data_IF_273542472005
#
_entry.id   IF_273542472005
#
_cell.length_a   1.000
_cell.length_b   1.000
_cell.length_c   1.000
_cell.angle_alpha   90.00
_cell.angle_beta   90.00
_cell.angle_gamma   90.00
#
_symmetry.space_group_name_H-M   'P 1'
#
loop_
_entity.id
_entity.type
_entity.pdbx_description
1 polymer ?
#
# COMPACT_ATOMS: atom_id res chain seq x y z
N UNK A 1 13.73 -20.68 17.61
CA UNK A 1 12.30 -20.67 16.70
C UNK A 1 11.13 -20.55 17.72
N UNK A 2 10.81 -18.70 18.17
CA UNK A 2 9.95 -18.57 18.66
C UNK A 2 8.75 -18.62 17.59
N UNK A 3 7.76 -19.53 18.59
CA UNK A 3 6.59 -19.57 17.67
C UNK A 3 5.55 -18.54 18.32
N UNK A 4 5.14 -17.43 18.12
CA UNK A 4 4.05 -16.39 18.25
C UNK A 4 2.99 -17.19 18.29
N UNK A 5 2.47 -17.78 19.36
CA UNK A 5 0.76 -18.24 19.74
C UNK A 5 0.14 -16.77 19.32
N UNK A 6 -0.92 -16.40 18.96
CA UNK A 6 -1.62 -15.30 18.93
C UNK A 6 -2.78 -15.21 19.47
N UNK A 7 -2.70 -15.49 20.70
CA UNK A 7 -3.80 -15.63 21.82
C UNK A 7 -5.41 -14.40 21.24
N UNK A 8 -5.94 -15.07 20.71
CA UNK A 8 -7.71 -14.42 20.80
C UNK A 8 -8.40 -14.46 21.84
N UNK A 9 -8.22 -13.18 22.40
CA UNK A 9 -9.28 -13.08 23.67
C UNK A 9 -10.33 -13.00 23.06
N UNK A 10 -10.61 -14.50 23.67
CA UNK A 10 -12.57 -14.54 24.40
C UNK A 10 -12.97 -13.61 24.87
N UNK A 11 -13.73 -13.14 24.22
CA UNK A 11 -14.63 -12.13 25.47
C UNK A 11 -16.43 -13.48 25.66
N UNK A 12 -15.89 -14.01 26.97
CA UNK A 12 -16.69 -14.74 27.02
C UNK A 12 -18.32 -13.95 27.36
N UNK A 13 -18.43 -12.91 26.55
CA UNK A 13 -20.16 -12.10 26.74
C UNK A 13 -21.25 -13.68 26.75
N UNK A 14 -21.74 -14.04 27.87
CA UNK A 14 -22.83 -14.75 27.49
C UNK A 14 -24.27 -13.31 27.05
N UNK A 15 -24.26 -13.56 25.81
CA UNK A 15 -25.08 -13.12 25.07
C UNK A 15 -26.55 -14.28 25.21
N UNK A 16 -27.35 -14.18 25.52
CA UNK A 16 -28.73 -15.27 25.76
C UNK A 16 -29.37 -14.63 24.51
N UNK A 17 -28.59 -14.25 23.33
CA UNK A 17 -29.53 -13.49 22.35
C UNK A 17 -28.98 -14.24 20.91
N UNK A 18 -28.92 -13.78 19.43
CA UNK A 18 -28.86 -14.39 18.21
C UNK A 18 -27.60 -13.36 17.95
N UNK A 19 -26.57 -13.64 17.51
CA UNK A 19 -25.30 -12.85 17.89
C UNK A 19 -24.50 -12.84 16.38
N UNK A 20 -24.51 -11.60 15.75
CA UNK A 20 -23.93 -11.15 14.67
C UNK A 20 -22.61 -11.02 14.59
N UNK A 21 -21.52 -11.75 14.66
CA UNK A 21 -20.01 -11.28 14.80
C UNK A 21 -19.36 -11.38 13.76
N UNK A 22 -19.18 -9.88 13.22
CA UNK A 22 -18.33 -9.55 11.96
C UNK A 22 -16.62 -8.45 12.83
N UNK A 23 -16.22 -9.14 11.78
CA UNK A 23 -14.63 -8.63 12.26
C UNK A 23 -14.46 -7.18 12.41
N UNK A 24 -13.89 -6.52 13.27
CA UNK A 24 -13.96 -5.32 12.57
C UNK A 24 -12.80 -4.71 12.08
N UNK A 25 -12.85 -4.58 11.16
CA UNK A 25 -11.25 -4.51 9.69
C UNK A 25 -11.78 -3.34 8.88
N UNK A 26 -11.20 -2.48 8.48
CA UNK A 26 -10.91 -1.49 7.35
C UNK A 26 -11.31 -2.22 6.36
N UNK A 27 -12.69 -2.91 6.06
CA UNK A 27 -12.64 -3.28 3.90
C UNK A 27 -12.57 -2.52 3.14
N UNK A 28 -11.99 -2.49 2.21
CA UNK A 28 -11.93 -1.67 1.01
C UNK A 28 -12.94 -2.61 -0.35
N UNK A 29 -13.57 -1.76 -1.33
CA UNK A 29 -13.89 -2.15 -2.30
C UNK A 29 -13.17 -3.20 -3.00
N UNK A 30 -13.74 -4.53 -3.13
CA UNK A 30 -13.05 -6.06 -3.91
C UNK A 30 -12.41 -6.43 -2.47
N UNK A 31 -12.12 -6.31 -1.46
CA UNK A 31 -12.34 -6.81 -0.40
C UNK A 31 -13.57 -7.69 0.36
N UNK A 32 -13.69 -9.32 0.83
CA UNK A 32 -14.75 -9.12 1.31
C UNK A 32 -15.19 -9.16 2.92
N UNK A 33 -16.28 -8.90 2.87
CA UNK A 33 -16.66 -8.65 4.44
C UNK A 33 -17.07 -10.21 5.24
N UNK A 34 -15.96 -10.77 5.97
CA UNK A 34 -15.71 -12.09 6.82
C UNK A 34 -16.64 -11.92 7.72
N UNK A 35 -17.32 -12.86 8.37
CA UNK A 35 -18.46 -12.82 9.10
C UNK A 35 -18.90 -14.05 9.79
N UNK A 36 -19.94 -14.18 11.03
CA UNK A 36 -20.29 -15.45 11.47
C UNK A 36 -21.56 -14.84 12.44
N UNK A 37 -22.75 -15.75 11.77
CA UNK A 37 -24.02 -15.50 13.17
C UNK A 37 -23.96 -16.93 13.84
N UNK A 38 -23.71 -16.88 15.06
CA UNK A 38 -23.69 -18.07 16.14
C UNK A 38 -25.25 -17.88 16.48
N UNK A 39 -25.43 -18.95 17.39
CA UNK A 39 -26.58 -19.04 18.57
C UNK A 39 -27.85 -18.89 17.64
N UNK A 40 -27.91 -19.26 16.53
CA UNK A 40 -29.15 -19.17 15.64
C UNK A 40 -30.07 -20.89 16.45
N UNK A 41 -31.33 -20.64 16.44
CA UNK A 41 -32.48 -21.56 16.39
C UNK A 41 -32.41 -22.36 15.51
N UNK A 42 -32.26 -24.06 16.03
CA UNK A 42 -31.92 -24.79 14.53
C UNK A 42 -33.90 -25.19 14.15
N UNK A 43 -34.49 -24.93 14.68
CA UNK A 43 -36.03 -24.92 13.83
C UNK A 43 -36.58 -23.36 13.16
N UNK A 44 -35.67 -22.86 12.86
CA UNK A 44 -35.94 -21.41 12.31
C UNK A 44 -35.24 -21.16 11.22
N UNK A 45 -35.94 -20.12 10.72
CA UNK A 45 -35.10 -19.92 8.71
C UNK A 45 -34.68 -18.79 8.86
N UNK A 46 -33.41 -18.08 8.86
CA UNK A 46 -33.14 -16.74 9.11
C UNK A 46 -32.88 -16.41 7.38
N UNK A 47 -32.65 -15.00 7.37
CA UNK A 47 -31.67 -14.34 6.25
C UNK A 47 -30.87 -13.46 7.08
N UNK A 48 -29.96 -13.39 6.55
CA UNK A 48 -28.65 -12.71 6.54
C UNK A 48 -28.55 -11.20 5.15
N UNK A 49 -28.97 -9.77 5.51
CA UNK A 49 -29.09 -8.74 4.46
C UNK A 49 -27.67 -8.26 4.81
N UNK A 50 -26.78 -8.42 3.53
CA UNK A 50 -26.18 -7.67 3.63
C UNK A 50 -25.94 -6.11 3.06
N UNK A 51 -27.30 -5.16 3.27
CA UNK A 51 -27.31 -3.98 2.87
C UNK A 51 -27.31 -3.30 1.60
N UNK A 52 -26.91 -4.35 0.34
CA UNK A 52 -26.24 -4.05 -0.87
C UNK A 52 -27.35 -4.54 -2.01
N UNK A 53 -28.79 -4.71 -1.17
CA UNK A 53 -29.09 -5.64 -1.78
C UNK A 53 -29.04 -7.25 -2.28
N UNK A 54 -28.63 -7.49 -1.88
CA UNK A 54 -28.21 -9.06 -1.62
C UNK A 54 -28.18 -9.55 -0.02
N UNK A 55 -28.75 -11.13 -0.45
CA UNK A 55 -29.28 -11.63 0.67
C UNK A 55 -28.74 -13.41 0.85
N UNK A 56 -28.84 -14.01 2.00
CA UNK A 56 -28.17 -15.66 2.39
C UNK A 56 -29.41 -15.83 3.16
N UNK A 57 -29.99 -16.98 2.43
CA UNK A 57 -30.70 -17.37 3.61
C UNK A 57 -29.95 -18.46 4.29
N UNK A 58 -30.62 -19.05 5.39
CA UNK A 58 -29.63 -19.74 6.58
C UNK A 58 -31.31 -20.45 6.89
N UNK A 59 -30.73 -21.83 6.36
CA UNK A 59 -31.87 -22.96 6.90
C UNK A 59 -31.54 -24.08 7.73
N UNK A 60 -32.13 -23.99 9.37
CA UNK A 60 -32.14 -24.66 10.31
C UNK A 60 -30.60 -25.14 10.72
N UNK A 61 -29.60 -24.34 10.99
CA UNK A 61 -28.50 -23.75 11.65
C UNK A 61 -28.21 -23.17 12.51
N UNK A 62 -27.21 -23.67 13.41
CA UNK A 62 -27.43 -23.47 14.87
C UNK A 62 -25.86 -22.05 14.70
N UNK A 63 -25.10 -21.96 13.41
CA UNK A 63 -24.15 -21.52 13.48
C UNK A 63 -23.78 -20.81 11.23
N UNK A 64 -23.78 -19.84 11.05
CA UNK A 64 -23.42 -19.62 9.82
C UNK A 64 -22.12 -18.39 9.65
N UNK A 65 -21.40 -19.14 8.74
CA UNK A 65 -19.68 -18.43 8.22
C UNK A 65 -20.66 -17.56 6.68
N UNK A 66 -20.09 -16.57 6.56
CA UNK A 66 -20.24 -15.77 5.19
C UNK A 66 -19.05 -15.10 4.61
N UNK A 67 -19.04 -15.05 3.58
CA UNK A 67 -18.04 -14.08 2.82
C UNK A 67 -19.06 -13.66 1.88
N UNK A 68 -18.83 -12.17 2.12
CA UNK A 68 -19.38 -11.07 1.28
C UNK A 68 -18.67 -10.04 0.37
N UNK A 69 -18.52 -9.72 -1.18
CA UNK A 69 -17.56 -8.72 -1.79
C UNK A 69 -18.63 -7.60 -1.69
N UNK A 70 -18.21 -6.43 -1.33
CA UNK A 70 -19.12 -5.21 -1.45
C UNK A 70 -18.71 -4.63 -3.12
N UNK A 71 -18.98 -4.36 -3.63
CA UNK A 71 -18.91 -3.74 -5.06
C UNK A 71 -19.00 -1.86 -5.25
N UNK A 72 -19.43 -1.56 -4.41
CA UNK A 72 -19.62 -0.16 -4.18
C UNK A 72 -18.82 0.23 -2.73
N UNK A 73 -18.22 1.03 -2.66
CA UNK A 73 -17.74 2.19 -1.30
C UNK A 73 -19.34 2.87 -0.91
N UNK A 74 -19.10 2.31 0.88
CA UNK A 74 -20.15 3.16 1.63
C UNK A 74 -20.56 2.74 2.82
N UNK A 75 -21.77 2.59 3.45
CA UNK A 75 -21.67 2.18 4.47
C UNK A 75 -23.07 1.18 4.35
N UNK A 76 -22.67 0.09 4.57
CA UNK A 76 -23.86 -0.92 5.00
C UNK A 76 -24.25 -1.37 6.14
N UNK A 77 -25.72 -2.03 6.24
CA UNK A 77 -25.73 -2.60 7.51
C UNK A 77 -26.19 -4.09 7.30
N UNK A 78 -25.26 -4.92 7.67
CA UNK A 78 -25.83 -5.79 7.85
C UNK A 78 -26.81 -6.21 8.83
N UNK A 79 -27.55 -7.15 8.38
CA UNK A 79 -29.14 -7.23 9.12
C UNK A 79 -29.40 -8.69 9.50
N UNK A 80 -29.47 -9.53 10.30
CA UNK A 80 -30.01 -10.82 10.72
C UNK A 80 -31.35 -10.65 10.91
N UNK A 81 -32.32 -11.08 10.12
CA UNK A 81 -33.47 -11.30 10.13
C UNK A 81 -33.89 -12.63 10.30
N UNK A 82 -34.98 -12.62 11.25
CA UNK A 82 -35.60 -14.37 11.56
C UNK A 82 -37.27 -13.83 11.07
N UNK A 83 -36.83 -14.83 9.89
CA UNK A 83 -38.26 -15.31 9.04
C UNK A 83 -39.51 -15.91 9.51
N UNK A 84 -39.32 -16.96 10.67
CA UNK A 84 -40.36 -17.50 11.66
C UNK A 84 -41.65 -16.23 12.20
N UNK A 85 -40.80 -15.43 12.50
CA UNK A 85 -41.67 -14.01 12.67
C UNK A 85 -41.63 -13.08 11.91
N UNK A 86 -42.17 -13.27 10.87
CA UNK A 86 -42.99 -12.21 9.73
C UNK A 86 -41.48 -11.36 9.65
N UNK A 87 -39.88 -11.61 9.78
CA UNK A 87 -39.17 -11.42 8.91
C UNK A 87 -38.66 -9.93 9.54
N UNK A 88 -38.55 -10.20 11.24
CA UNK A 88 -38.34 -8.86 12.38
C UNK A 88 -36.94 -9.27 12.12
N UNK A 89 -35.79 -8.02 12.31
CA UNK A 89 -34.66 -7.93 12.66
C UNK A 89 -34.00 -8.31 14.35
N UNK A 90 -33.10 -9.47 14.27
CA UNK A 90 -32.56 -9.79 15.22
C UNK A 90 -31.66 -9.21 15.41
N UNK A 91 -30.73 -8.90 14.77
CA UNK A 91 -29.06 -8.21 15.05
C UNK A 91 -28.88 -7.20 14.07
N UNK A 92 -28.41 -6.73 13.80
CA UNK A 92 -27.49 -5.73 12.98
C UNK A 92 -26.61 -5.11 13.37
N UNK A 93 -25.66 -4.79 12.25
CA UNK A 93 -24.28 -4.70 12.40
C UNK A 93 -23.45 -3.61 11.61
N UNK A 94 -23.47 -2.09 11.21
CA UNK A 94 -22.77 -1.48 10.58
C UNK A 94 -21.02 -1.64 10.05
N UNK A 95 -21.06 -2.36 8.89
CA UNK A 95 -19.70 -1.95 8.08
C UNK A 95 -19.48 -1.06 7.19
N UNK A 96 -18.19 -0.40 6.94
CA UNK A 96 -18.19 1.04 6.32
C UNK A 96 -16.92 -0.16 4.90
N UNK A 97 -17.57 0.53 4.00
CA UNK A 97 -16.27 0.30 2.62
C UNK A 97 -15.93 1.38 1.96
N UNK A 98 -14.19 1.25 2.20
CA UNK A 98 -13.78 2.29 1.57
C UNK A 98 -13.42 2.08 -0.30
N UNK A 99 -13.27 3.34 -0.35
CA UNK A 99 -12.98 2.92 -2.06
C UNK A 99 -11.95 1.85 -2.11
N UNK A 100 -11.46 1.24 -2.97
CA UNK A 100 -10.15 0.22 -3.61
C UNK A 100 -9.26 1.95 -3.95
N UNK A 101 -8.18 1.84 -3.19
CA UNK A 101 -6.87 2.86 -4.05
C UNK A 101 -6.06 1.89 -5.04
N UNK A 102 -6.32 2.71 -5.85
CA UNK A 102 -5.68 1.77 -7.67
C UNK A 102 -4.32 2.42 -8.11
N UNK A 103 -3.77 3.74 -7.76
CA UNK A 103 -2.48 4.15 -7.87
C UNK A 103 -1.63 4.33 -6.57
N UNK A 104 -0.13 4.24 -7.19
CA UNK A 104 0.38 4.88 -5.81
C UNK A 104 1.11 6.29 -6.13
N UNK A 105 0.69 7.46 -5.93
CA UNK A 105 1.27 9.10 -5.66
C UNK A 105 2.70 8.95 -4.99
N UNK A 106 3.60 9.53 -5.80
CA UNK A 106 4.90 9.62 -5.16
C UNK A 106 4.58 11.23 -5.43
N UNK A 107 5.21 11.85 -3.93
CA UNK A 107 4.70 13.29 -4.15
C UNK A 107 6.38 14.22 -3.87
N UNK A 108 6.86 13.35 -3.03
CA UNK A 108 8.18 13.93 -3.40
C UNK A 108 9.64 12.76 -3.16
N UNK A 109 10.42 13.53 -3.78
CA UNK A 109 11.58 12.37 -3.63
C UNK A 109 13.04 13.46 -2.96
N UNK A 110 13.31 12.99 -2.00
CA UNK A 110 14.62 13.94 -1.20
C UNK A 110 15.71 12.89 -1.75
N UNK A 111 17.03 13.55 -2.62
CA UNK A 111 18.12 12.82 -2.36
C UNK A 111 19.03 12.96 -1.37
N UNK A 112 19.87 12.33 -0.43
CA UNK A 112 20.10 12.63 1.06
C UNK A 112 21.34 12.57 1.13
N UNK A 113 22.05 11.96 0.15
CA UNK A 113 23.48 11.30 0.75
C UNK A 113 24.40 10.19 -0.47
N UNK A 114 25.69 10.25 -0.66
CA UNK A 114 25.76 9.03 -1.90
C UNK A 114 27.46 8.87 -1.34
N UNK A 115 27.64 7.68 -1.57
CA UNK A 115 28.84 7.53 -1.88
C UNK A 115 29.84 7.87 -2.72
N UNK A 116 30.72 8.83 -2.10
CA UNK A 116 31.62 9.79 -2.67
C UNK A 116 32.70 9.12 -3.35
N UNK A 117 33.44 9.26 -4.70
CA UNK A 117 34.39 8.63 -5.85
C UNK A 117 35.38 9.06 -4.27
N UNK A 118 36.06 10.13 -4.16
CA UNK A 118 36.64 10.41 -3.47
C UNK A 118 36.40 10.82 -1.55
N UNK A 119 36.90 11.33 -0.94
CA UNK A 119 36.28 11.49 0.75
C UNK A 119 35.66 12.67 0.49
N UNK A 120 36.08 13.78 -0.34
CA UNK A 120 35.84 14.79 -0.78
C UNK A 120 34.02 15.23 -1.09
N UNK A 121 33.31 14.26 -2.00
CA UNK A 121 32.53 14.21 -2.95
C UNK A 121 32.64 14.18 -4.52
N UNK A 122 33.84 14.59 -4.62
CA UNK A 122 34.47 14.88 -5.64
C UNK A 122 35.27 14.24 -6.56
N UNK A 123 35.01 14.34 -7.83
CA UNK A 123 35.61 13.75 -9.07
C UNK A 123 34.56 12.87 -9.55
N UNK A 124 33.29 13.14 -9.41
CA UNK A 124 32.13 12.65 -10.30
C UNK A 124 32.66 13.09 -11.19
N UNK A 125 32.04 14.78 -12.03
CA UNK A 125 32.88 15.47 -13.18
C UNK A 125 34.33 15.44 -13.42
N UNK A 126 34.88 14.60 -14.21
CA UNK A 126 35.89 15.36 -14.59
C UNK A 126 37.27 15.26 -13.28
N UNK A 127 38.12 13.84 -13.46
CA UNK A 127 38.84 13.14 -12.69
C UNK A 127 39.63 14.26 -11.84
N UNK A 128 39.96 15.58 -12.33
CA UNK A 128 41.04 16.53 -11.82
C UNK A 128 39.98 17.85 -11.98
N UNK A 129 38.80 18.19 -11.36
CA UNK A 129 38.42 19.11 -11.33
C UNK A 129 37.87 19.56 -9.71
N UNK A 130 37.66 18.70 -8.78
CA UNK A 130 36.65 18.80 -7.70
C UNK A 130 35.23 19.13 -7.64
N UNK A 131 34.99 18.70 -8.23
CA UNK A 131 33.90 19.01 -9.13
C UNK A 131 32.53 17.39 -8.27
N UNK A 132 31.44 18.28 -8.12
CA UNK A 132 30.68 17.10 -7.39
C UNK A 132 29.35 17.02 -8.50
N UNK A 133 28.94 15.61 -8.46
CA UNK A 133 28.02 15.21 -9.42
C UNK A 133 26.77 16.33 -10.40
N UNK A 134 25.99 16.09 -11.27
CA UNK A 134 25.37 16.79 -11.40
C UNK A 134 24.20 15.53 -11.49
N UNK A 135 23.60 15.38 -10.13
CA UNK A 135 22.39 14.44 -9.97
C UNK A 135 21.17 14.45 -10.21
N UNK A 136 20.68 13.42 -11.23
CA UNK A 136 19.22 13.92 -11.34
C UNK A 136 18.46 12.24 -11.69
N UNK A 137 17.50 11.87 -11.82
CA UNK A 137 16.93 10.57 -11.62
C UNK A 137 15.80 9.69 -12.90
N UNK A 138 15.57 8.69 -12.71
CA UNK A 138 15.13 8.25 -13.92
C UNK A 138 14.19 7.11 -13.10
N UNK A 139 12.92 6.88 -13.64
CA UNK A 139 12.38 5.65 -13.12
C UNK A 139 11.86 5.05 -13.97
N UNK A 140 12.02 3.78 -13.76
CA UNK A 140 12.27 2.51 -15.07
C UNK A 140 11.22 1.08 -14.21
N UNK A 141 10.97 0.22 -15.18
CA UNK A 141 10.68 -1.14 -14.57
C UNK A 141 11.83 -1.75 -15.05
N UNK A 142 12.24 -2.36 -13.63
CA UNK A 142 14.02 -3.13 -13.82
C UNK A 142 13.45 -4.48 -14.62
N UNK A 143 12.46 -4.94 -15.07
CA UNK A 143 12.08 -6.23 -15.79
C UNK A 143 12.47 -5.63 -17.05
N UNK A 144 11.34 -5.01 -17.55
CA UNK A 144 11.67 -4.59 -19.24
C UNK A 144 12.41 -3.12 -19.73
N UNK A 145 12.90 -3.14 -18.56
CA UNK A 145 13.71 -1.22 -18.72
C UNK A 145 13.14 -0.20 -19.18
N UNK A 146 11.52 -0.08 -19.23
CA UNK A 146 11.01 0.80 -19.81
C UNK A 146 10.58 1.79 -19.31
N UNK A 147 11.11 3.11 -19.26
CA UNK A 147 10.55 4.27 -18.75
C UNK A 147 9.19 4.54 -17.87
N UNK A 148 9.05 4.89 -16.72
CA UNK A 148 7.94 5.02 -16.11
C UNK A 148 7.43 6.31 -15.80
N UNK A 149 8.07 7.40 -16.58
CA UNK A 149 7.89 8.63 -16.46
C UNK A 149 8.54 9.14 -15.60
N UNK A 150 8.60 10.76 -15.68
CA UNK A 150 9.49 11.44 -15.05
C UNK A 150 10.88 11.63 -15.09
N UNK A 151 11.39 11.86 -16.03
CA UNK A 151 12.84 12.46 -16.26
C UNK A 151 12.65 13.60 -15.60
N UNK A 152 13.19 14.38 -14.73
CA UNK A 152 13.44 16.04 -14.72
C UNK A 152 14.20 16.28 -15.71
N UNK A 153 14.22 17.49 -16.07
CA UNK A 153 15.62 18.19 -16.38
C UNK A 153 16.55 18.18 -15.77
N UNK A 154 17.70 17.67 -16.89
CA UNK A 154 19.05 17.43 -16.51
C UNK A 154 19.86 18.41 -15.62
N UNK A 155 19.24 19.38 -14.43
CA UNK A 155 19.06 20.70 -14.34
C UNK A 155 19.83 21.27 -13.08
N UNK A 156 20.44 19.74 -12.15
CA UNK A 156 20.74 19.67 -10.63
C UNK A 156 22.07 19.59 -10.89
N UNK A 157 23.12 20.60 -10.81
CA UNK A 157 24.05 20.81 -10.83
C UNK A 157 25.60 20.59 -9.46
N UNK A 158 26.23 20.15 -9.59
CA UNK A 158 27.20 19.91 -8.63
C UNK A 158 26.78 19.78 -6.96
N UNK A 159 26.23 18.65 -6.97
CA UNK A 159 25.93 18.59 -5.90
C UNK A 159 26.30 17.66 -4.83
N UNK A 160 26.99 18.29 -3.35
CA UNK A 160 27.47 17.76 -2.69
C UNK A 160 27.03 16.76 -1.60
N UNK A 161 27.92 15.80 -1.09
CA UNK A 161 27.18 14.40 0.44
C UNK A 161 26.76 15.32 0.51
N UNK A 162 25.85 15.00 1.42
CA UNK A 162 24.89 15.47 3.08
C UNK A 162 24.32 16.81 2.91
N UNK A 163 24.06 17.10 1.17
CA UNK A 163 23.23 18.30 1.10
C UNK A 163 21.98 17.86 0.32
N UNK A 164 21.04 18.00 1.00
CA UNK A 164 19.55 17.02 0.40
C UNK A 164 19.22 17.71 -0.79
N UNK A 165 18.27 17.21 -1.70
CA UNK A 165 17.69 17.66 -2.39
C UNK A 165 16.69 17.16 -3.09
N UNK A 166 15.14 17.97 -2.99
CA UNK A 166 14.41 17.50 -3.16
C UNK A 166 13.46 17.64 -4.59
N UNK A 167 12.94 16.74 -4.72
CA UNK A 167 12.23 17.23 -6.00
C UNK A 167 10.34 16.52 -5.45
N UNK A 168 10.08 17.58 -6.24
CA UNK A 168 7.81 17.46 -5.97
C UNK A 168 7.51 17.23 -7.10
N UNK A 169 6.36 16.16 -7.24
CA UNK A 169 5.59 15.77 -8.11
C UNK A 169 4.24 16.16 -8.37
N UNK A 170 3.76 16.58 -9.21
CA UNK A 170 2.28 16.78 -9.29
C UNK A 170 1.74 15.94 -9.75
N UNK A 171 1.56 15.16 -10.45
CA UNK A 171 0.89 14.17 -11.19
C UNK A 171 1.93 12.65 -11.35
N UNK A 172 2.88 12.28 -10.75
CA UNK A 172 3.90 11.00 -10.96
C UNK A 172 3.08 10.14 -9.85
N UNK A 173 2.38 8.79 -10.62
CA UNK A 173 1.60 8.11 -10.11
C UNK A 173 1.78 6.43 -10.83
N UNK A 174 1.77 5.87 -10.43
CA UNK A 174 1.76 4.13 -10.64
C UNK A 174 0.93 3.77 -10.10
N UNK A 175 0.21 2.79 -11.52
CA UNK A 175 -0.99 1.75 -10.69
C UNK A 175 -0.75 0.76 -10.00
N UNK A 176 -1.67 -0.06 -9.79
CA UNK A 176 -1.55 -1.47 -8.91
C UNK A 176 -0.78 -2.66 -10.61
N UNK A 177 -0.97 -2.59 -11.27
CA UNK A 177 -0.84 -3.39 -12.70
C UNK A 177 1.28 -3.29 -12.51
N UNK A 178 1.55 -1.62 -12.87
CA UNK A 178 2.87 -1.00 -13.09
C UNK A 178 3.61 -2.28 -11.78
N UNK A 179 3.02 -2.11 -10.60
CA UNK A 179 3.61 -2.02 -9.40
C UNK A 179 3.64 -3.50 -9.05
N UNK A 180 2.50 -4.35 -10.00
CA UNK A 180 3.27 -5.65 -9.95
C UNK A 180 4.66 -6.46 -10.51
N UNK A 181 4.64 -5.85 -11.39
CA UNK A 181 6.28 -5.92 -12.04
C UNK A 181 7.59 -5.15 -11.10
N UNK A 182 7.68 -4.32 -10.31
CA UNK A 182 8.13 -3.28 -9.26
C UNK A 182 8.52 -1.87 -10.09
N UNK A 183 8.96 -1.82 -9.67
CA UNK A 183 9.77 -0.32 -10.28
C UNK A 183 11.15 0.29 -9.59
N UNK A 184 11.91 1.03 -10.70
CA UNK A 184 13.31 1.47 -10.08
C UNK A 184 13.49 2.89 -9.80
N UNK A 185 13.89 3.41 -8.93
CA UNK A 185 14.21 4.98 -8.91
C UNK A 185 16.42 4.79 -8.99
N UNK A 186 16.45 5.10 -9.76
CA UNK A 186 17.86 5.34 -10.00
C UNK A 186 18.45 7.15 -9.86
N UNK A 187 19.67 6.84 -9.59
CA UNK A 187 19.93 8.31 -9.35
C UNK A 187 21.28 8.31 -10.04
N UNK A 188 21.90 9.35 -11.32
CA UNK A 188 22.33 9.20 -11.87
C UNK A 188 23.38 10.72 -12.24
N UNK A 189 24.47 11.00 -12.41
CA UNK A 189 25.32 11.69 -12.68
C UNK A 189 25.45 12.31 -14.15
N UNK A 190 25.02 13.62 -14.53
CA UNK A 190 24.88 13.94 -15.88
C UNK A 190 26.31 14.35 -16.35
N UNK A 191 26.89 13.52 -17.68
CA UNK A 191 27.63 13.98 -18.44
C UNK A 191 27.00 13.99 -19.68
N UNK A 192 27.54 15.23 -19.87
CA UNK A 192 27.53 15.72 -21.56
C UNK A 192 28.21 15.57 -22.05
N UNK A 193 28.94 14.62 -22.52
CA UNK A 193 30.11 13.89 -23.38
C UNK A 193 29.93 12.52 -23.13
N UNK A 194 29.81 11.71 -22.20
CA UNK A 194 30.20 10.63 -21.94
C UNK A 194 28.44 9.81 -21.70
N UNK A 195 28.60 8.89 -21.96
CA UNK A 195 26.82 8.45 -21.18
C UNK A 195 26.64 8.77 -19.78
N UNK A 196 25.54 8.74 -19.20
CA UNK A 196 25.52 8.69 -17.31
C UNK A 196 25.95 8.18 -16.64
N UNK A 197 26.63 8.21 -15.65
CA UNK A 197 26.97 7.62 -14.53
C UNK A 197 26.27 7.39 -13.47
N UNK A 198 26.24 6.07 -12.89
CA UNK A 198 25.28 5.57 -11.98
C UNK A 198 25.67 6.02 -10.31
N UNK A 199 25.17 6.58 -10.05
CA UNK A 199 25.11 7.30 -8.34
C UNK A 199 24.93 6.04 -7.83
N UNK A 200 23.60 5.35 -7.89
CA UNK A 200 22.80 4.87 -7.27
C UNK A 200 21.20 4.61 -7.05
N UNK A 201 20.93 4.00 -6.61
CA UNK A 201 19.47 3.70 -6.42
C UNK A 201 18.56 2.31 -5.99
N UNK A 202 17.40 1.89 -6.25
CA UNK A 202 16.82 0.75 -5.57
C UNK A 202 15.90 0.61 -6.42
N UNK A 203 15.60 -1.11 -6.89
CA UNK A 203 14.37 -1.88 -7.32
C UNK A 203 13.95 -2.10 -6.07
N UNK A 204 12.32 -1.76 -6.18
CA UNK A 204 11.19 -2.10 -5.40
C UNK A 204 10.71 -3.30 -6.71
N UNK A 205 10.97 -4.64 -6.37
CA UNK A 205 10.45 -5.57 -6.94
C UNK A 205 9.27 -6.12 -6.19
N UNK A 206 8.93 -5.84 -5.20
CA UNK A 206 7.66 -5.60 -4.34
C UNK A 206 7.07 -5.30 -3.77
N UNK A 207 6.93 -3.76 -5.03
CA UNK A 207 6.87 -2.32 -5.02
C UNK A 207 5.16 -2.96 -3.74
N UNK A 208 4.04 -3.54 -3.96
CA UNK A 208 3.05 -3.42 -3.49
C UNK A 208 3.13 -3.44 -1.52
N UNK A 209 4.17 -4.60 -1.44
CA UNK A 209 4.66 -5.10 0.15
C UNK A 209 5.21 -3.99 1.05
N UNK A 210 6.25 -2.95 -0.41
CA UNK A 210 6.48 -1.98 0.20
C UNK A 210 5.99 -0.81 0.97
N UNK A 211 5.02 -0.34 -0.34
CA UNK A 211 4.28 0.90 -0.07
C UNK A 211 2.65 0.38 0.44
N UNK A 212 2.49 0.00 1.84
CA UNK A 212 1.64 -0.36 2.44
C UNK A 212 0.09 1.22 1.95
N UNK A 213 -1.16 0.44 2.09
CA UNK A 213 -2.80 1.20 1.48
C UNK A 213 -2.49 2.28 2.37
N UNK A 214 -1.35 3.12 2.43
CA UNK A 214 -1.54 4.62 3.14
C UNK A 214 -0.33 5.38 2.44
N UNK A 215 -1.10 6.52 3.08
CA UNK A 215 0.42 7.66 3.08
C UNK A 215 1.40 7.39 3.76
N UNK A 216 3.02 7.54 3.80
CA UNK A 216 3.46 7.45 4.41
C UNK A 216 5.42 8.19 3.88
N UNK A 217 6.19 8.23 4.43
CA UNK A 217 7.32 8.54 3.96
C UNK A 217 8.39 7.15 4.04
N UNK A 218 9.18 6.58 2.98
CA UNK A 218 9.84 5.48 3.24
C UNK A 218 11.18 6.40 3.34
N UNK A 219 11.98 5.85 3.93
CA UNK A 219 13.99 6.08 3.71
C UNK A 219 14.61 5.36 3.81
N UNK A 220 15.61 5.30 2.69
CA UNK A 220 16.68 4.73 2.64
C UNK A 220 18.00 5.48 2.82
N UNK A 221 18.19 4.20 3.95
CA UNK A 221 19.94 5.13 4.09
C UNK A 221 21.06 3.72 4.31
N UNK A 222 20.55 2.80 4.14
CA UNK A 222 21.97 2.08 3.74
C UNK A 222 22.80 2.26 2.22
N UNK A 223 23.66 3.34 2.55
CA UNK A 223 24.62 3.76 1.12
C UNK A 223 25.56 2.85 0.98
N UNK A 224 25.90 1.98 2.28
CA UNK A 224 26.74 1.06 1.44
C UNK A 224 26.03 -0.17 0.45
N UNK A 225 24.70 -0.56 0.47
CA UNK A 225 24.43 -1.72 -0.05
C UNK A 225 23.87 -0.77 -1.49
N UNK A 226 22.92 0.34 -1.30
CA UNK A 226 22.34 1.34 -2.49
C UNK A 226 23.23 2.16 -2.97
N UNK A 227 24.64 2.38 -2.61
CA UNK A 227 25.42 3.84 -3.11
C UNK A 227 24.84 5.27 -3.40
N UNK A 228 23.25 5.07 -2.60
CA UNK A 228 22.73 6.28 -2.05
C UNK A 228 22.14 6.50 -1.36
N UNK A 229 21.75 7.49 -0.40
CA UNK A 229 20.49 7.48 0.55
C UNK A 229 19.45 8.33 -0.08
N UNK A 230 18.31 8.07 0.21
CA UNK A 230 17.01 9.17 0.19
C UNK A 230 15.70 8.55 0.69
N UNK A 231 14.75 9.95 0.65
CA UNK A 231 13.35 9.59 0.81
C UNK A 231 12.69 9.84 -0.08
N UNK A 232 11.47 9.16 0.38
CA UNK A 232 10.20 9.23 -0.82
C UNK A 232 8.99 9.27 0.21
N UNK A 233 8.06 10.28 -0.27
CA UNK A 233 6.88 10.86 0.03
C UNK A 233 5.92 10.45 -0.85
N UNK A 234 4.82 9.06 -0.05
CA UNK A 234 3.91 8.49 -1.21
C UNK A 234 2.54 8.45 -0.52
N UNK A 235 1.45 8.42 -1.28
CA UNK A 235 -0.47 8.20 -1.07
C UNK A 235 -0.65 7.19 -1.80
N UNK A 236 -1.21 6.84 -1.65
CA UNK A 236 -2.60 5.50 -2.30
C UNK A 236 -4.02 6.74 -2.58
N UNK A 237 -4.10 6.20 -3.80
CA UNK A 237 -5.52 6.99 -4.04
C UNK A 237 -6.43 6.00 -4.71
#
# INVERSE_FOLDING_TARGET
MKKIYLLFLLFINVSIGQELAIQDYNYSVSDSVNGAVKNLSEEKIYIVDFGDNNQKMIEKSSFFMFEHPYQKEGSYVITLYDLSDGKKAVSAKQVTIAKEKKTLRISKITFLDYNPIKDTGAAWDLATGGTYPDVYMKFYNPTTGKSLGHTQDRTRQNVKAKSPISWSFESFSLNKETLKDGFEIQFLDYDSISGDDTIGGIAFKNALATFKDQSGTITIDDIEKYNCAFSIEYSWE
#
